data_IF_030495165063
#
_entry.id   IF_030495165063
#
_cell.length_a   1.000
_cell.length_b   1.000
_cell.length_c   1.000
_cell.angle_alpha   90.00
_cell.angle_beta   90.00
_cell.angle_gamma   90.00
#
_symmetry.space_group_name_H-M   'P 1'
#
loop_
_entity.id
_entity.type
_entity.pdbx_description
1 polymer ?
#
# COMPACT_ATOMS: atom_id res chain seq x y z
N UNK A 1 10.55 -1.89 -15.99
CA UNK A 1 11.16 -1.11 -15.14
C UNK A 1 11.57 -2.00 -13.54
N UNK A 2 10.42 -2.58 -12.80
CA UNK A 2 10.78 -2.89 -11.61
C UNK A 2 10.74 -4.94 -11.76
N UNK A 3 9.93 -4.96 -12.68
CA UNK A 3 9.45 -6.68 -13.17
C UNK A 3 10.54 -7.26 -14.03
N UNK A 4 10.65 -7.10 -15.17
CA UNK A 4 11.25 -6.97 -15.94
C UNK A 4 12.46 -5.92 -16.68
N UNK A 5 13.67 -6.70 -16.56
CA UNK A 5 15.23 -5.81 -16.92
C UNK A 5 15.32 -5.17 -18.15
N UNK A 6 14.17 -5.43 -19.25
CA UNK A 6 14.96 -5.57 -20.36
C UNK A 6 15.06 -3.87 -20.88
N UNK A 7 15.01 -3.05 -20.21
CA UNK A 7 15.44 -1.57 -20.23
C UNK A 7 16.21 -0.90 -19.11
N UNK A 8 17.74 -1.25 -19.29
CA UNK A 8 18.27 -0.68 -17.74
C UNK A 8 18.37 0.80 -17.90
N UNK A 9 17.74 1.76 -18.64
CA UNK A 9 18.37 2.57 -18.45
C UNK A 9 16.67 3.73 -18.23
N UNK A 10 15.53 3.27 -18.67
CA UNK A 10 14.37 3.41 -17.99
C UNK A 10 13.70 3.27 -16.82
N UNK A 11 14.02 4.68 -15.77
CA UNK A 11 14.07 4.83 -14.53
C UNK A 11 12.89 5.69 -13.94
N UNK A 12 12.26 5.84 -14.90
CA UNK A 12 11.25 7.26 -15.38
C UNK A 12 9.56 6.69 -15.45
N UNK A 13 8.90 5.97 -14.06
CA UNK A 13 7.13 5.64 -14.57
C UNK A 13 6.38 7.22 -14.82
N UNK A 14 5.91 7.44 -15.90
CA UNK A 14 5.53 8.59 -16.12
C UNK A 14 6.15 9.89 -15.54
N UNK A 15 5.17 11.05 -16.36
CA UNK A 15 5.84 12.67 -16.23
C UNK A 15 5.59 13.20 -14.58
N UNK A 16 6.79 13.16 -13.54
CA UNK A 16 6.20 13.83 -12.58
C UNK A 16 6.12 15.15 -12.32
N UNK A 17 4.85 15.78 -12.27
CA UNK A 17 5.08 17.41 -12.28
C UNK A 17 5.36 17.72 -10.36
N UNK A 18 6.09 16.93 -9.32
CA UNK A 18 5.61 17.08 -8.15
C UNK A 18 6.97 16.38 -7.48
N UNK A 19 8.71 15.94 -8.44
CA UNK A 19 9.80 16.12 -7.74
C UNK A 19 10.00 16.67 -6.68
N UNK A 20 9.60 17.43 -5.68
CA UNK A 20 10.07 17.78 -4.24
C UNK A 20 9.02 17.06 -3.79
N UNK A 21 7.77 16.20 -3.51
CA UNK A 21 7.14 15.67 -2.80
C UNK A 21 7.76 14.08 -2.78
N UNK A 22 8.35 13.91 -4.00
CA UNK A 22 8.99 12.30 -4.37
C UNK A 22 10.22 12.52 -3.05
N UNK A 23 10.99 13.44 -3.17
CA UNK A 23 12.15 13.61 -2.66
C UNK A 23 12.01 13.23 -1.08
N UNK A 24 11.06 13.91 -0.75
CA UNK A 24 10.51 14.13 0.86
C UNK A 24 10.23 12.42 1.03
N UNK A 25 9.42 12.12 0.58
CA UNK A 25 8.64 10.45 0.84
C UNK A 25 10.10 9.52 0.70
N UNK A 26 10.74 9.57 -0.01
CA UNK A 26 12.15 8.60 -0.47
C UNK A 26 13.09 9.10 0.84
N UNK A 27 13.94 10.04 1.26
CA UNK A 27 14.08 10.80 2.14
C UNK A 27 14.15 10.43 3.14
N UNK A 28 12.75 10.52 3.83
CA UNK A 28 12.14 10.01 5.44
C UNK A 28 12.04 8.67 5.15
N UNK A 29 11.99 7.66 4.06
CA UNK A 29 11.90 6.24 4.52
C UNK A 29 13.06 5.63 4.67
N UNK A 30 13.84 6.64 3.66
CA UNK A 30 15.55 5.93 4.12
C UNK A 30 16.09 6.04 5.57
N UNK A 31 15.37 6.81 6.36
CA UNK A 31 15.96 6.83 7.65
C UNK A 31 15.11 6.00 8.47
N UNK A 32 14.76 5.09 8.07
CA UNK A 32 13.75 3.65 8.74
C UNK A 32 14.62 2.90 8.48
N UNK A 33 14.02 1.76 9.49
CA UNK A 33 14.83 0.59 9.61
C UNK A 33 14.08 0.06 8.66
N UNK A 34 14.73 -1.36 8.07
CA UNK A 34 13.60 -2.32 7.02
C UNK A 34 12.65 -2.99 7.40
N UNK A 35 11.39 -2.81 6.95
CA UNK A 35 9.99 -3.24 7.23
C UNK A 35 9.51 -2.62 8.48
N UNK A 36 9.99 -1.49 8.65
CA UNK A 36 9.41 -1.19 9.84
C UNK A 36 8.36 0.37 9.68
N UNK A 37 7.77 0.23 8.44
CA UNK A 37 6.86 1.14 7.89
C UNK A 37 5.66 1.12 7.76
N UNK A 38 4.68 1.62 8.06
CA UNK A 38 3.34 1.32 7.54
C UNK A 38 2.70 2.46 6.62
N UNK A 39 3.10 2.18 5.48
CA UNK A 39 1.93 3.06 3.82
C UNK A 39 0.51 3.18 4.05
N UNK A 40 0.23 4.32 3.99
CA UNK A 40 -1.31 3.74 4.18
C UNK A 40 -1.82 4.80 3.06
N UNK A 41 -2.40 4.54 1.91
CA UNK A 41 -2.90 5.44 0.89
C UNK A 41 -4.48 4.63 0.46
N UNK A 42 -5.49 5.75 0.33
CA UNK A 42 -6.72 4.73 -0.12
C UNK A 42 -7.25 5.45 -1.59
N UNK A 43 -5.93 6.30 -2.09
CA UNK A 43 -6.50 6.47 -3.93
C UNK A 43 -6.63 7.80 -3.80
N UNK A 44 -6.83 7.61 -5.00
CA UNK A 44 -7.74 9.34 -6.06
C UNK A 44 -9.03 9.52 -5.04
N UNK A 45 -9.71 8.34 -5.34
CA UNK A 45 -11.78 8.13 -4.67
C UNK A 45 -11.99 8.56 -3.38
N UNK A 46 -11.50 7.42 -2.48
CA UNK A 46 -12.15 7.24 -1.14
C UNK A 46 -11.80 8.20 -0.93
N UNK A 47 -13.19 8.99 -0.04
CA UNK A 47 -13.29 10.03 0.66
C UNK A 47 -13.69 9.16 2.12
N UNK A 48 -12.97 9.99 3.33
CA UNK A 48 -12.72 9.58 4.53
C UNK A 48 -13.97 10.39 5.15
N UNK A 49 -14.96 9.97 6.17
CA UNK A 49 -15.85 11.25 7.21
C UNK A 49 -14.67 11.59 8.29
N UNK A 50 -15.08 12.65 8.95
CA UNK A 50 -14.03 12.91 10.03
C UNK A 50 -14.25 11.48 11.25
N UNK A 51 -14.82 11.15 11.46
CA UNK A 51 -15.04 9.81 12.31
C UNK A 51 -13.70 8.69 12.23
N UNK A 52 -13.76 8.19 10.91
CA UNK A 52 -13.07 7.41 9.97
C UNK A 52 -11.50 7.87 10.41
N UNK A 53 -11.27 9.47 10.36
CA UNK A 53 -9.93 10.14 9.91
C UNK A 53 -9.51 9.64 11.33
N UNK A 54 -10.07 10.55 11.95
CA UNK A 54 -9.95 10.50 13.60
C UNK A 54 -9.37 8.51 13.98
N UNK A 55 -10.16 7.49 14.03
CA UNK A 55 -9.99 6.31 13.82
C UNK A 55 -8.58 5.75 13.65
N UNK A 56 -8.40 6.37 12.23
CA UNK A 56 -6.88 6.20 11.47
C UNK A 56 -6.18 6.47 12.17
N UNK A 57 -6.24 7.90 12.72
CA UNK A 57 -5.32 8.39 12.98
C UNK A 57 -4.34 7.86 14.51
N UNK A 58 -5.31 7.44 15.29
CA UNK A 58 -5.52 7.30 16.83
C UNK A 58 -4.92 5.96 17.06
N UNK A 59 -5.35 5.51 15.60
CA UNK A 59 -4.93 3.97 15.07
C UNK A 59 -3.42 3.69 15.41
N UNK A 60 -3.19 4.62 14.06
CA UNK A 60 -1.84 4.68 13.32
C UNK A 60 -0.73 5.15 14.64
N UNK A 61 -1.18 6.04 15.29
CA UNK A 61 -0.10 6.15 16.09
C UNK A 61 0.02 5.42 17.43
N UNK A 62 -1.12 4.36 17.94
CA UNK A 62 -1.53 3.65 18.99
C UNK A 62 -0.45 2.13 18.86
N UNK A 63 -0.24 1.65 17.58
CA UNK A 63 0.27 1.10 16.92
C UNK A 63 2.14 1.22 17.26
N UNK A 64 2.48 2.32 17.42
CA UNK A 64 4.01 2.81 17.80
C UNK A 64 4.70 2.60 16.86
N UNK A 65 4.25 2.06 15.15
CA UNK A 65 5.29 1.74 13.98
C UNK A 65 5.15 3.15 13.70
N UNK A 66 6.34 3.47 13.08
CA UNK A 66 6.69 4.57 11.85
C UNK A 66 5.40 4.35 10.54
N UNK A 67 4.71 5.64 10.03
CA UNK A 67 3.86 5.56 8.66
C UNK A 67 3.96 6.46 8.17
N UNK A 68 3.83 6.24 6.75
CA UNK A 68 3.54 7.18 6.03
C UNK A 68 2.37 7.38 5.49
N UNK A 69 1.13 8.29 5.54
CA UNK A 69 0.45 8.78 5.41
C UNK A 69 -0.28 9.67 4.18
N UNK A 70 -0.79 9.22 2.90
CA UNK A 70 -1.49 9.84 1.70
C UNK A 70 -2.69 10.82 2.81
N UNK A 71 -2.61 11.83 2.76
CA UNK A 71 -4.08 12.18 2.79
C UNK A 71 -3.88 13.57 2.04
N UNK A 72 -4.97 13.86 1.07
CA UNK A 72 -5.19 14.77 0.15
C UNK A 72 -5.61 16.23 0.84
N UNK A 73 -5.20 17.22 0.02
CA UNK A 73 -5.10 18.50 0.57
C UNK A 73 -6.73 18.82 1.24
N UNK A 74 -7.26 18.16 0.23
CA UNK A 74 -8.80 18.33 0.27
C UNK A 74 -9.36 17.85 1.90
N UNK A 75 -8.42 17.00 2.26
CA UNK A 75 -9.20 16.05 3.70
C UNK A 75 -7.91 16.49 5.07
N UNK A 76 -7.11 17.25 4.54
CA UNK A 76 -6.33 17.59 5.72
C UNK A 76 -6.87 18.17 6.72
N UNK A 77 -8.14 18.67 6.49
CA UNK A 77 -9.08 19.39 7.73
C UNK A 77 -9.50 18.69 8.75
N UNK A 78 -9.88 17.29 7.97
CA UNK A 78 -10.23 16.12 8.80
C UNK A 78 -9.35 15.42 9.73
N UNK A 79 -8.01 15.90 10.11
CA UNK A 79 -7.26 15.32 11.17
C UNK A 79 -7.21 15.87 11.85
N UNK A 80 -7.85 15.72 13.54
CA UNK A 80 -7.36 16.69 14.68
C UNK A 80 -6.67 16.89 14.80
N UNK A 81 -6.50 18.63 15.13
CA UNK A 81 -5.29 18.83 15.29
C UNK A 81 -4.23 18.57 16.20
N UNK A 82 -5.10 18.04 17.58
CA UNK A 82 -4.50 17.65 18.41
C UNK A 82 -3.73 16.07 18.51
N UNK A 83 -3.80 15.51 17.59
CA UNK A 83 -2.90 14.36 16.76
C UNK A 83 -2.34 14.69 16.11
N UNK A 84 -2.21 16.40 15.53
CA UNK A 84 -0.37 16.67 14.56
C UNK A 84 0.88 16.80 15.28
N UNK A 85 0.86 16.54 16.66
CA UNK A 85 1.76 16.77 17.58
C UNK A 85 2.66 15.07 17.18
N UNK A 86 1.52 13.96 17.86
CA UNK A 86 1.08 12.62 17.80
C UNK A 86 2.23 11.95 16.45
N UNK A 87 1.56 12.41 15.42
CA UNK A 87 1.89 12.21 13.99
C UNK A 87 2.93 12.18 13.66
N UNK A 88 3.54 13.45 14.38
CA UNK A 88 4.66 13.86 13.56
C UNK A 88 6.13 13.51 14.48
N UNK A 89 5.95 12.13 15.17
CA UNK A 89 6.67 12.27 16.11
C UNK A 89 7.36 10.68 15.38
N UNK A 90 6.48 9.97 14.80
CA UNK A 90 6.09 8.47 14.15
C UNK A 90 5.83 8.39 12.74
N UNK A 91 5.00 9.83 12.18
CA UNK A 91 4.26 9.70 11.10
C UNK A 91 4.63 10.94 10.00
N UNK A 92 5.07 10.56 8.73
CA UNK A 92 5.04 11.75 7.53
C UNK A 92 3.92 11.32 6.72
N UNK A 93 3.00 12.75 6.98
CA UNK A 93 1.42 12.79 6.37
C UNK A 93 2.18 13.90 4.85
N UNK A 94 1.08 13.30 4.14
CA UNK A 94 1.76 14.21 2.66
C UNK A 94 0.43 14.04 1.23
N UNK A 95 0.53 14.85 0.83
CA UNK A 95 -1.09 14.70 0.56
C UNK A 95 -0.99 14.12 -1.26
N UNK A 96 0.35 13.64 -1.89
CA UNK A 96 0.32 12.73 -2.30
C UNK A 96 1.98 11.92 -2.39
N UNK A 97 2.10 10.87 -2.71
CA UNK A 97 3.22 10.00 -2.77
C UNK A 97 3.61 9.13 -4.39
N UNK A 98 4.96 8.86 -4.29
CA UNK A 98 5.45 8.18 -5.94
C UNK A 98 5.40 6.85 -5.04
N UNK A 99 3.88 6.78 -5.34
CA UNK A 99 3.19 4.80 -4.95
C UNK A 99 4.10 3.93 -5.13
N UNK A 100 4.46 3.58 -6.17
CA UNK A 100 5.25 2.47 -6.56
C UNK A 100 6.73 2.55 -6.04
N UNK A 101 7.18 3.62 -5.79
CA UNK A 101 8.82 3.80 -5.46
C UNK A 101 8.53 3.69 -3.55
N UNK A 102 7.86 4.03 -2.95
CA UNK A 102 7.34 3.63 -1.85
C UNK A 102 7.45 2.28 -1.17
N UNK A 103 6.61 1.82 -1.93
CA UNK A 103 5.92 0.42 -1.96
C UNK A 103 7.26 -0.60 -2.36
N UNK A 104 8.39 -0.07 -3.18
CA UNK A 104 9.58 -0.69 -3.47
C UNK A 104 10.57 -0.30 -2.27
N UNK A 105 10.21 0.17 -1.75
CA UNK A 105 11.30 1.30 -0.64
C UNK A 105 10.85 -0.23 0.50
N UNK A 106 12.75 -0.63 1.14
CA UNK A 106 13.08 -1.64 1.81
C UNK A 106 12.74 -1.13 3.51
N UNK A 107 12.09 0.26 3.71
CA UNK A 107 11.37 0.53 4.75
C UNK A 107 9.78 0.17 5.24
N UNK A 108 9.50 -0.38 3.94
CA UNK A 108 7.84 -0.64 4.03
C UNK A 108 7.79 -2.07 4.65
N UNK A 109 6.89 -2.42 5.61
CA UNK A 109 6.56 -3.02 6.43
C UNK A 109 5.05 -3.63 6.11
N UNK A 110 4.48 -3.04 5.46
CA UNK A 110 3.25 -3.48 5.29
C UNK A 110 2.20 -1.93 4.18
N UNK A 111 1.50 -2.48 3.65
CA UNK A 111 0.70 -1.43 2.60
C UNK A 111 -0.92 -1.39 3.28
N UNK A 112 -1.32 -0.48 4.17
CA UNK A 112 -2.48 -0.01 4.41
C UNK A 112 -3.55 0.43 3.17
N UNK A 113 -4.56 -0.22 2.68
CA UNK A 113 -5.11 -0.35 1.11
C UNK A 113 -6.23 -0.32 1.10
N UNK A 114 -6.90 0.76 -0.09
CA UNK A 114 -8.37 0.62 -0.24
C UNK A 114 -9.01 -0.49 -0.77
N UNK A 115 -8.17 -1.47 -1.61
CA UNK A 115 -7.94 -2.59 -2.35
C UNK A 115 -8.56 -2.22 -3.68
N UNK A 116 -7.87 -1.19 -4.06
CA UNK A 116 -8.22 -0.55 -5.43
C UNK A 116 -6.87 -1.43 -6.20
N UNK A 117 -7.46 -2.17 -7.64
CA UNK A 117 -6.78 -3.23 -8.52
C UNK A 117 -5.70 -2.79 -9.11
N UNK A 118 -5.26 -1.36 -8.97
CA UNK A 118 -3.98 -0.99 -9.66
C UNK A 118 -2.81 -1.33 -8.27
N UNK A 119 -3.68 -0.36 -7.07
CA UNK A 119 -2.51 -0.49 -6.14
C UNK A 119 -2.93 -1.97 -5.50
N UNK A 120 -3.42 -2.60 -5.44
CA UNK A 120 -3.08 -4.74 -5.20
C UNK A 120 -2.18 -5.23 -6.21
N UNK A 121 -2.23 -4.84 -7.57
CA UNK A 121 -1.31 -5.24 -8.84
C UNK A 121 0.76 -4.81 -7.89
N UNK A 122 0.77 -3.22 -7.90
CA UNK A 122 1.94 -2.75 -7.60
C UNK A 122 2.00 -3.19 -5.71
N UNK A 123 1.61 -3.65 -4.76
CA UNK A 123 1.70 -4.52 -3.71
C UNK A 123 1.74 -5.59 -4.02
N UNK A 124 1.33 -6.62 -4.97
CA UNK A 124 1.63 -7.84 -5.17
C UNK A 124 3.05 -7.98 -6.17
N UNK A 125 3.19 -7.27 -7.17
CA UNK A 125 4.12 -7.21 -7.54
C UNK A 125 5.47 -6.49 -7.09
N UNK A 126 5.63 -6.02 -5.71
CA UNK A 126 6.85 -5.67 -5.22
C UNK A 126 6.66 -7.04 -3.93
N UNK A 127 5.78 -7.62 -3.68
CA UNK A 127 5.72 -7.79 -2.60
C UNK A 127 5.84 -7.51 -1.32
N UNK A 128 4.55 -6.50 -0.76
CA UNK A 128 4.46 -5.74 -0.03
C UNK A 128 3.04 -6.40 0.96
N UNK A 129 3.49 -7.28 1.72
CA UNK A 129 2.25 -7.41 2.80
C UNK A 129 0.82 -6.03 2.86
N UNK A 130 -0.73 -6.88 2.75
CA UNK A 130 -1.32 -5.72 2.99
C UNK A 130 -2.23 -5.74 3.98
N UNK A 131 -2.95 -4.63 4.41
CA UNK A 131 -4.03 -4.52 5.09
C UNK A 131 -5.04 -3.47 4.38
N UNK A 132 -6.57 -4.18 4.24
CA UNK A 132 -7.66 -4.52 2.95
C UNK A 132 -8.33 -3.31 3.96
N UNK A 133 -8.66 -2.09 3.72
CA UNK A 133 -9.98 -1.26 4.49
C UNK A 133 -10.64 -0.93 3.06
N UNK A 134 -11.79 -1.87 2.66
CA UNK A 134 -12.25 -1.67 1.18
C UNK A 134 -13.40 -0.70 1.64
N UNK A 135 -13.97 0.06 0.22
CA UNK A 135 -14.80 0.90 0.47
C UNK A 135 -16.02 0.62 -0.55
N UNK A 136 -16.00 0.85 -1.85
CA UNK A 136 -16.92 0.76 -2.59
C UNK A 136 -16.33 -0.14 -3.76
N UNK A 137 -17.37 -0.16 -5.13
CA UNK A 137 -17.20 -1.15 -6.22
C UNK A 137 -16.47 -2.94 -6.33
N UNK A 138 -15.36 -3.11 -6.69
CA UNK A 138 -14.44 -4.40 -6.63
C UNK A 138 -13.43 -4.46 -5.08
N UNK A 139 -13.58 -4.04 -4.77
CA UNK A 139 -12.75 -3.29 -3.47
C UNK A 139 -13.07 -4.16 -2.21
N UNK A 140 -14.16 -4.80 -2.33
CA UNK A 140 -14.28 -5.65 -0.92
C UNK A 140 -14.16 -7.38 -1.74
N UNK A 141 -14.42 -7.79 -3.20
CA UNK A 141 -13.96 -8.71 -3.66
C UNK A 141 -12.36 -8.86 -3.41
N UNK A 142 -11.61 -7.91 -3.91
CA UNK A 142 -10.29 -7.63 -4.00
C UNK A 142 -9.62 -7.92 -2.67
N UNK A 143 -10.05 -7.31 -1.29
CA UNK A 143 -9.85 -7.21 -0.47
C UNK A 143 -10.04 -9.00 0.38
N UNK A 144 -11.49 -9.90 0.08
CA UNK A 144 -11.53 -11.06 -0.17
C UNK A 144 -10.16 -11.76 -0.55
N UNK A 145 -9.74 -11.82 -2.26
CA UNK A 145 -8.65 -12.60 -2.69
C UNK A 145 -7.23 -12.40 -2.01
N UNK A 146 -6.92 -10.78 -1.35
CA UNK A 146 -5.79 -10.40 -0.56
C UNK A 146 -5.91 -11.55 0.76
N UNK A 147 -6.84 -11.65 1.19
CA UNK A 147 -7.27 -12.13 3.01
C UNK A 147 -7.47 -13.71 2.85
N UNK A 148 -8.01 -14.03 1.98
CA UNK A 148 -8.53 -15.33 1.60
C UNK A 148 -7.72 -16.23 0.43
N UNK A 149 -7.57 -15.39 -0.32
CA UNK A 149 -7.35 -16.94 -1.69
C UNK A 149 -5.72 -16.63 -1.85
N UNK A 150 -5.01 -15.30 -1.93
CA UNK A 150 -3.77 -15.45 -2.05
C UNK A 150 -2.90 -15.14 -0.64
N UNK A 151 -3.68 -14.97 0.76
CA UNK A 151 -3.17 -15.17 2.01
C UNK A 151 -1.75 -13.80 2.01
N UNK A 152 -1.98 -12.97 1.21
CA UNK A 152 -1.20 -12.06 1.32
C UNK A 152 -1.07 -10.85 2.33
N UNK A 153 -2.54 -10.91 2.99
CA UNK A 153 -2.57 -9.66 3.98
C UNK A 153 -4.16 -10.22 4.68
N UNK A 154 -4.44 -9.15 5.58
CA UNK A 154 -5.51 -9.24 6.23
C UNK A 154 -6.59 -8.32 6.12
N UNK A 155 -8.16 -8.33 5.86
CA UNK A 155 -8.71 -6.87 6.10
C UNK A 155 -9.31 -6.83 7.28
N UNK A 156 -9.33 -5.48 7.39
CA UNK A 156 -9.87 -4.72 8.53
C UNK A 156 -11.68 -5.12 8.82
N UNK A 157 -12.06 -5.23 10.32
CA UNK A 157 -13.34 -5.49 10.72
C UNK A 157 -13.95 -3.67 10.86
N UNK A 158 -15.23 -3.22 10.30
CA UNK A 158 -15.81 -2.56 10.48
C UNK A 158 -16.90 -3.04 11.76
N UNK A 159 -17.11 -2.17 12.65
CA UNK A 159 -18.38 -1.95 13.41
C UNK A 159 -19.66 -1.97 12.68
N UNK A 160 -21.06 -2.05 13.64
CA UNK A 160 -21.90 -1.80 12.98
C UNK A 160 -22.50 -0.45 11.89
N UNK A 161 -21.96 0.41 12.84
CA UNK A 161 -22.06 1.75 11.94
C UNK A 161 -20.87 1.75 11.20
N UNK A 162 -20.76 1.06 10.73
CA UNK A 162 -19.58 1.18 9.31
C UNK A 162 -18.37 1.70 9.23
N UNK A 163 -17.96 1.73 10.64
CA UNK A 163 -16.46 2.45 11.03
C UNK A 163 -15.53 1.50 11.40
N UNK A 164 -14.17 1.60 10.75
CA UNK A 164 -13.16 0.58 11.64
C UNK A 164 -12.93 1.25 12.72
N UNK A 165 -12.77 0.58 14.04
CA UNK A 165 -12.31 1.31 15.00
C UNK A 165 -10.58 1.42 15.36
N UNK A 166 -10.01 2.32 15.76
CA UNK A 166 -8.53 2.05 16.13
C UNK A 166 -7.77 1.25 16.68
N UNK A 167 -8.70 0.13 17.36
CA UNK A 167 -8.23 -0.93 17.73
C UNK A 167 -8.35 -2.28 17.00
N UNK A 168 -9.04 -1.96 16.30
CA UNK A 168 -9.33 -3.02 14.70
C UNK A 168 -7.42 -2.55 13.75
N UNK A 169 -7.40 -1.70 13.53
CA UNK A 169 -6.03 -0.63 13.21
C UNK A 169 -4.74 -1.47 13.69
N UNK A 170 -4.54 -1.15 15.07
CA UNK A 170 -3.80 -1.69 15.91
C UNK A 170 -3.56 -3.20 15.77
N UNK A 171 -4.95 -4.04 15.82
CA UNK A 171 -4.61 -5.53 15.69
C UNK A 171 -4.22 -6.04 14.35
N UNK A 172 -4.54 -5.42 13.30
CA UNK A 172 -4.34 -5.66 11.92
C UNK A 172 -2.80 -5.07 11.24
N UNK A 173 -2.45 -4.00 12.04
CA UNK A 173 -0.88 -3.78 11.74
C UNK A 173 -0.22 -4.62 12.81
N UNK A 174 -0.11 -5.13 13.77
CA UNK A 174 0.49 -5.85 14.87
C UNK A 174 0.43 -6.78 14.34
N UNK A 175 -0.23 -7.67 13.51
CA UNK A 175 -0.59 -9.17 13.49
C UNK A 175 -0.16 -9.28 11.71
N UNK A 176 0.19 -8.68 11.00
CA UNK A 176 1.06 -8.21 9.49
C UNK A 176 2.28 -8.06 9.65
N UNK A 177 3.11 -6.91 10.97
CA UNK A 177 4.14 -6.04 11.42
C UNK A 177 4.80 -7.75 12.27
N UNK A 178 4.14 -8.19 13.52
CA UNK A 178 4.85 -8.88 14.32
C UNK A 178 4.40 -10.24 14.38
N UNK A 179 3.03 -10.16 14.01
CA UNK A 179 1.92 -11.73 14.22
C UNK A 179 3.02 -12.76 13.50
N UNK A 180 2.24 -14.15 13.75
CA UNK A 180 2.65 -15.43 13.14
C UNK A 180 1.83 -15.63 11.86
N UNK A 181 1.39 -15.10 11.77
CA UNK A 181 0.35 -15.13 10.52
C UNK A 181 0.91 -13.81 9.62
N UNK A 182 1.91 -12.80 10.17
CA UNK A 182 2.41 -12.25 9.40
C UNK A 182 4.02 -12.92 8.86
N UNK A 183 4.46 -14.24 8.95
CA UNK A 183 5.03 -14.96 8.61
C UNK A 183 4.88 -15.30 7.55
N UNK A 184 3.73 -16.05 7.56
CA UNK A 184 2.73 -16.69 6.37
C UNK A 184 2.56 -15.58 4.99
N UNK A 185 1.90 -14.62 5.56
CA UNK A 185 1.60 -13.55 4.37
C UNK A 185 3.26 -13.06 3.57
N UNK A 186 4.03 -12.92 4.77
CA UNK A 186 5.56 -12.43 3.89
C UNK A 186 5.92 -13.67 2.80
N UNK A 187 5.91 -14.73 3.28
CA UNK A 187 6.43 -15.70 2.60
C UNK A 187 5.21 -15.53 1.62
N UNK A 188 4.57 -15.52 1.18
CA UNK A 188 3.13 -15.97 0.10
C UNK A 188 3.53 -14.52 -0.58
N UNK A 189 3.65 -13.11 -0.13
CA UNK A 189 3.92 -11.83 -1.09
C UNK A 189 4.70 -12.37 -2.02
N UNK A 190 5.81 -12.87 -1.24
CA UNK A 190 7.37 -13.13 -2.00
C UNK A 190 7.54 -14.15 -3.03
N UNK A 191 6.25 -15.23 -2.70
CA UNK A 191 6.03 -15.55 -3.82
C UNK A 191 5.25 -15.34 -5.10
N UNK A 192 4.14 -14.37 -4.90
CA UNK A 192 3.30 -13.46 -5.92
C UNK A 192 4.40 -12.59 -6.39
N UNK A 193 5.50 -12.03 -6.26
CA UNK A 193 6.43 -11.11 -6.68
C UNK A 193 7.41 -11.71 -7.40
N UNK A 194 7.72 -13.15 -7.42
CA UNK A 194 7.88 -13.86 -7.70
C UNK A 194 7.20 -14.17 -9.27
N UNK A 195 6.09 -15.26 -9.23
CA UNK A 195 5.33 -14.87 -10.30
C UNK A 195 5.02 -14.23 -10.82
N UNK A 196 4.84 -12.86 -10.69
CA UNK A 196 4.26 -11.60 -11.30
C UNK A 196 5.68 -10.89 -12.13
N UNK A 197 6.90 -11.48 -11.64
CA UNK A 197 7.93 -11.14 -12.50
C UNK A 197 8.35 -12.10 -13.78
N UNK A 198 8.04 -14.08 -13.44
CA UNK A 198 8.28 -14.14 -14.47
C UNK A 198 7.10 -14.40 -15.79
N UNK A 199 5.55 -13.91 -15.09
CA UNK A 199 4.98 -13.54 -15.83
C UNK A 199 5.49 -13.03 -17.21
N UNK A 200 5.62 -11.85 -16.74
CA UNK A 200 6.07 -10.48 -17.68
C UNK A 200 7.27 -10.08 -17.97
N UNK A 201 8.27 -11.13 -17.57
CA UNK A 201 9.29 -11.71 -18.40
C UNK A 201 9.42 -11.97 -19.67
N UNK A 202 10.18 -12.07 -20.22
CA UNK A 202 10.70 -12.06 -21.51
C UNK A 202 10.35 -13.90 -21.80
N UNK A 203 9.45 -14.41 -22.90
CA UNK A 203 9.26 -15.56 -22.67
C UNK A 203 7.88 -16.05 -21.91
N UNK A 204 7.58 -15.20 -20.79
CA UNK A 204 6.59 -15.44 -19.40
C UNK A 204 5.12 -15.38 -20.52
N UNK A 205 4.17 -15.23 -19.54
CA UNK A 205 3.04 -15.77 -19.65
C UNK A 205 2.42 -14.84 -20.47
N UNK A 206 2.24 -13.50 -19.79
CA UNK A 206 1.30 -12.18 -19.84
C UNK A 206 2.51 -11.35 -20.92
N UNK A 207 3.87 -11.50 -21.09
CA UNK A 207 4.81 -11.50 -22.27
C UNK A 207 4.12 -11.68 -23.88
N UNK A 208 4.03 -13.31 -23.27
CA UNK A 208 3.28 -14.14 -24.65
C UNK A 208 1.76 -13.76 -25.09
N UNK A 209 1.34 -13.29 -23.84
CA UNK A 209 -0.05 -12.81 -24.46
C UNK A 209 -0.65 -11.55 -24.99
N UNK A 210 0.81 -10.78 -24.66
CA UNK A 210 0.89 -8.90 -25.30
C UNK A 210 1.25 -9.32 -26.89
N UNK A 211 2.14 -10.14 -27.34
CA UNK A 211 2.67 -10.46 -28.28
C UNK A 211 1.22 -11.09 -29.75
N UNK A 212 0.80 -11.79 -28.74
CA UNK A 212 -0.39 -12.50 -29.33
C UNK A 212 -1.57 -11.35 -29.61
N UNK A 213 -1.62 -11.02 -28.52
CA UNK A 213 -2.92 -9.28 -28.69
C UNK A 213 -2.25 -8.28 -29.44
N UNK A 214 -1.31 -7.96 -29.92
CA UNK A 214 -0.73 -7.43 -30.71
C UNK A 214 -0.24 -8.29 -32.66
N UNK A 215 -0.12 -9.34 -32.43
CA UNK A 215 -0.68 -9.94 -33.97
C UNK A 215 -1.74 -10.09 -34.40
N UNK A 216 -2.90 -9.95 -33.45
CA UNK A 216 -4.34 -10.11 -34.21
C UNK A 216 -4.63 -8.52 -34.81
N UNK A 217 -3.56 -7.28 -34.80
CA UNK A 217 -3.60 -6.31 -35.24
C UNK A 217 -2.75 -5.70 -36.18
N UNK A 218 -2.13 -6.76 -36.56
CA UNK A 218 -0.66 -6.31 -37.50
C UNK A 218 -0.82 -7.28 -38.72
#
# INVERSE_FOLDING_TARGET
MYLDKRLSEDKNYGFSLFNAKVTECIEWLDSKQPNSVVYVSFGSLVILNEDQMMELAAGLTKTGCFFLWVVRETEAAKIPKYYAEEISEKGLVVSWSPQLEVLAHKSVGCFLTHCGWNSTLEGLSLGVPMIGMPHWTDQPTNAKFIEDVWKVGVRVKAEADGLVRREEVVRCVGEVMEGERGKEIRRNVEKWKVLAREAVSEGGSSDKSIDQFVSMFC
#
